data_IF_942163630974
#
_entry.id   IF_942163630974
#
_cell.length_a   1.000
_cell.length_b   1.000
_cell.length_c   1.000
_cell.angle_alpha   90.00
_cell.angle_beta   90.00
_cell.angle_gamma   90.00
#
_symmetry.space_group_name_H-M   'P 1'
#
loop_
_entity.id
_entity.type
_entity.pdbx_description
1 polymer ?
#
# COMPACT_ATOMS: atom_id res chain seq x y z
N UNK A 1 11.00 7.11 -24.70
CA UNK A 1 11.04 7.98 -26.07
C UNK A 1 10.11 8.39 -27.05
N UNK A 2 8.84 7.49 -26.55
CA UNK A 2 7.67 7.78 -27.56
C UNK A 2 6.60 8.79 -27.01
N UNK A 3 7.11 9.42 -25.64
CA UNK A 3 6.52 10.18 -25.32
C UNK A 3 6.64 11.35 -25.59
N UNK A 4 8.12 11.62 -25.60
CA UNK A 4 9.06 12.78 -26.50
C UNK A 4 8.65 13.16 -28.05
N UNK A 5 8.33 11.92 -28.24
CA UNK A 5 8.53 12.07 -30.29
C UNK A 5 6.96 12.29 -30.16
N UNK A 6 6.18 11.90 -29.41
CA UNK A 6 4.65 12.47 -29.71
C UNK A 6 4.49 14.23 -28.87
N UNK A 7 4.91 14.27 -28.18
CA UNK A 7 5.19 16.03 -27.96
C UNK A 7 5.66 16.83 -28.96
N UNK A 8 6.61 16.45 -29.37
CA UNK A 8 7.38 17.03 -30.61
C UNK A 8 6.76 17.08 -32.07
N UNK A 9 5.46 16.55 -32.55
CA UNK A 9 4.91 15.95 -33.45
C UNK A 9 3.31 16.48 -33.17
N UNK A 10 3.44 17.24 -32.19
CA UNK A 10 1.92 18.06 -31.86
C UNK A 10 2.07 19.15 -31.57
N UNK A 11 1.80 20.24 -32.26
CA UNK A 11 2.39 21.71 -32.07
C UNK A 11 0.75 22.09 -31.22
N UNK A 12 0.27 21.41 -30.59
CA UNK A 12 -0.67 21.43 -29.94
C UNK A 12 -0.75 20.46 -28.76
N UNK A 13 -0.15 20.51 -27.90
CA UNK A 13 -0.44 19.91 -26.57
C UNK A 13 -1.66 19.44 -25.83
N UNK A 14 -3.03 20.13 -26.29
CA UNK A 14 -4.43 19.78 -26.07
C UNK A 14 -4.65 18.77 -27.21
N UNK A 15 -4.39 18.66 -28.17
CA UNK A 15 -4.72 17.77 -29.02
C UNK A 15 -4.17 16.69 -28.62
N UNK A 16 -3.23 16.33 -28.73
CA UNK A 16 -2.37 15.12 -27.68
C UNK A 16 -2.91 14.12 -26.61
N UNK A 17 -3.58 15.08 -25.58
CA UNK A 17 -4.19 14.75 -24.31
C UNK A 17 -5.62 14.20 -24.81
N UNK A 18 -6.33 14.33 -25.49
CA UNK A 18 -7.48 14.39 -25.97
C UNK A 18 -7.93 13.87 -27.12
N UNK A 19 -7.00 13.51 -27.98
CA UNK A 19 -7.12 13.14 -29.68
C UNK A 19 -7.64 11.46 -29.62
N UNK A 20 -8.29 11.40 -29.75
CA UNK A 20 -8.89 9.71 -29.80
C UNK A 20 -9.63 10.02 -31.66
N UNK A 21 -8.78 8.89 -32.25
CA UNK A 21 -8.99 8.41 -34.02
C UNK A 21 -9.98 7.60 -33.79
N UNK A 22 -11.43 7.43 -33.92
CA UNK A 22 -11.91 6.63 -34.00
C UNK A 22 -12.25 5.59 -35.27
N UNK A 23 -12.72 6.58 -36.54
CA UNK A 23 -12.43 5.75 -37.47
C UNK A 23 -11.25 5.80 -38.57
N UNK A 24 -9.98 5.61 -38.08
CA UNK A 24 -8.76 5.37 -38.37
C UNK A 24 -8.36 3.74 -38.42
N UNK A 25 -8.91 2.84 -37.97
CA UNK A 25 -9.20 1.63 -37.48
C UNK A 25 -8.21 0.95 -36.44
N UNK A 26 -8.64 -0.21 -35.93
CA UNK A 26 -8.19 -0.53 -35.17
C UNK A 26 -6.44 -0.13 -34.86
N UNK A 27 -5.87 -0.62 -35.07
CA UNK A 27 -4.52 -0.43 -34.46
C UNK A 27 -4.23 1.11 -34.67
N UNK A 28 -4.83 2.25 -35.18
CA UNK A 28 -4.44 3.74 -34.53
C UNK A 28 -5.40 3.75 -33.32
N UNK A 29 -6.80 3.58 -33.24
CA UNK A 29 -7.46 3.61 -32.29
C UNK A 29 -6.72 3.00 -30.99
N UNK A 30 -5.92 1.61 -30.69
CA UNK A 30 -5.46 1.22 -29.51
C UNK A 30 -3.82 2.12 -29.70
N UNK A 31 -3.45 2.68 -30.31
CA UNK A 31 -2.22 3.44 -30.67
C UNK A 31 -2.66 4.50 -29.52
N UNK A 32 -3.51 5.17 -29.93
CA UNK A 32 -4.33 6.71 -29.11
C UNK A 32 -4.64 6.24 -27.67
N UNK A 33 -5.37 5.59 -27.27
CA UNK A 33 -5.95 4.92 -26.18
C UNK A 33 -4.84 4.28 -25.34
N UNK A 34 -3.64 3.67 -25.41
CA UNK A 34 -2.68 3.95 -25.21
C UNK A 34 -1.97 4.61 -24.81
N UNK A 35 -1.69 5.89 -25.49
CA UNK A 35 -0.96 7.17 -25.31
C UNK A 35 -2.21 8.05 -24.28
N UNK A 36 -3.59 7.48 -24.66
CA UNK A 36 -4.55 8.66 -23.60
C UNK A 36 -4.27 8.13 -22.01
N UNK A 37 -4.14 6.63 -22.17
CA UNK A 37 -4.34 5.69 -20.53
C UNK A 37 -2.99 6.50 -20.07
N UNK A 38 -2.01 5.98 -20.75
CA UNK A 38 -0.44 6.04 -20.38
C UNK A 38 -0.56 7.59 -19.59
N UNK A 39 -0.56 8.78 -20.46
CA UNK A 39 -1.12 10.22 -20.14
C UNK A 39 -1.59 10.49 -18.49
N UNK A 40 -2.93 9.97 -19.01
CA UNK A 40 -3.79 10.25 -17.56
C UNK A 40 -3.88 9.28 -16.21
N UNK A 41 -2.75 8.29 -16.69
CA UNK A 41 -2.53 7.27 -15.81
C UNK A 41 -1.04 7.40 -14.96
N UNK A 42 -0.19 8.61 -15.33
CA UNK A 42 0.60 8.81 -14.60
C UNK A 42 0.82 9.32 -13.50
N UNK A 43 0.20 10.09 -12.74
CA UNK A 43 -0.02 10.14 -11.57
C UNK A 43 -0.28 9.38 -10.52
N UNK A 44 -1.43 8.63 -11.05
CA UNK A 44 -1.27 7.44 -10.02
C UNK A 44 -0.66 6.66 -10.13
N UNK A 45 -0.03 6.12 -11.42
CA UNK A 45 1.69 5.46 -11.59
C UNK A 45 2.72 5.49 -10.82
N UNK A 46 2.69 7.39 -10.39
CA UNK A 46 3.68 7.58 -9.52
C UNK A 46 3.45 7.93 -7.95
N UNK A 47 2.40 7.58 -7.70
CA UNK A 47 1.60 7.34 -6.06
C UNK A 47 2.11 5.77 -5.77
N UNK A 48 1.21 4.85 -6.65
CA UNK A 48 2.21 3.30 -6.59
C UNK A 48 3.51 3.23 -6.64
N UNK A 49 4.15 3.80 -7.44
CA UNK A 49 5.63 3.52 -7.48
C UNK A 49 6.23 3.79 -6.89
N UNK A 50 5.92 5.39 -5.82
CA UNK A 50 6.75 5.77 -4.57
C UNK A 50 6.08 4.69 -3.12
N UNK A 51 5.13 4.13 -3.46
CA UNK A 51 4.23 3.47 -1.92
C UNK A 51 4.96 2.01 -2.35
N UNK A 52 5.11 1.25 -3.31
CA UNK A 52 5.53 0.20 -3.96
C UNK A 52 7.14 -0.30 -3.11
N UNK A 53 7.90 1.26 -3.61
CA UNK A 53 9.25 1.15 -3.25
C UNK A 53 9.45 1.28 -1.44
N UNK A 54 8.35 1.94 -1.31
CA UNK A 54 7.94 2.05 0.04
C UNK A 54 8.14 0.53 0.59
N UNK A 55 7.52 0.09 0.51
CA UNK A 55 6.89 -1.75 0.71
C UNK A 55 8.65 -2.84 0.46
N UNK A 56 8.93 -1.99 -0.29
CA UNK A 56 10.24 -2.63 -0.97
C UNK A 56 11.34 -2.65 0.34
N UNK A 57 11.22 -1.17 0.77
CA UNK A 57 12.39 -0.91 1.68
C UNK A 57 11.96 -1.48 3.16
N UNK A 58 10.65 -1.66 3.44
CA UNK A 58 10.26 -2.01 4.55
C UNK A 58 10.15 -3.51 4.82
N UNK A 59 10.34 -4.31 3.66
CA UNK A 59 10.26 -5.34 3.52
C UNK A 59 11.85 -6.37 3.84
N UNK A 60 12.78 -4.85 3.12
CA UNK A 60 14.43 -5.40 3.10
C UNK A 60 14.81 -4.91 4.45
N UNK A 61 14.05 -3.98 5.18
CA UNK A 61 14.46 -3.69 6.79
C UNK A 61 14.46 -4.70 7.80
N UNK A 62 13.11 -5.79 7.12
CA UNK A 62 12.47 -6.51 8.05
C UNK A 62 13.27 -7.87 8.33
N UNK A 63 13.95 -7.83 6.62
CA UNK A 63 14.94 -9.30 6.49
C UNK A 63 16.13 -8.63 7.19
N UNK A 64 16.69 -7.62 7.51
CA UNK A 64 17.35 -7.11 8.04
C UNK A 64 17.68 -7.06 9.29
N UNK A 65 16.50 -7.43 9.84
CA UNK A 65 15.81 -7.14 11.67
C UNK A 65 15.37 -6.15 12.39
N UNK A 66 15.59 -5.14 11.21
CA UNK A 66 14.86 -3.80 11.33
C UNK A 66 13.46 -3.44 11.29
N UNK A 67 12.46 -2.79 12.13
CA UNK A 67 11.47 -2.73 12.37
C UNK A 67 10.56 -1.26 12.20
N UNK A 68 10.10 -0.68 11.73
CA UNK A 68 9.55 0.68 11.58
C UNK A 68 8.77 0.95 12.67
N UNK A 69 8.09 -0.26 12.82
CA UNK A 69 6.81 -0.06 13.64
C UNK A 69 7.83 -0.40 15.33
N UNK A 70 7.31 0.71 16.35
CA UNK A 70 7.66 -0.16 17.43
C UNK A 70 6.63 -0.92 18.02
N UNK A 71 7.73 -1.70 19.18
CA UNK A 71 7.14 -2.53 20.08
C UNK A 71 5.92 -2.19 20.77
N UNK A 72 5.10 -3.15 20.89
CA UNK A 72 3.94 -2.72 22.34
C UNK A 72 4.89 -2.42 22.97
N UNK A 73 4.70 -2.25 24.55
CA UNK A 73 4.65 -1.85 25.60
C UNK A 73 4.76 -2.87 26.00
N UNK A 74 5.09 -3.61 27.25
CA UNK A 74 4.94 -5.09 28.23
C UNK A 74 4.22 -4.66 28.86
N UNK A 75 3.31 -5.09 29.36
CA UNK A 75 2.10 -5.17 30.33
C UNK A 75 2.53 -5.97 31.73
N UNK A 76 1.89 -5.55 32.85
CA UNK A 76 2.62 -6.88 33.80
C UNK A 76 1.77 -7.97 33.71
N UNK A 77 2.71 -8.82 34.22
CA UNK A 77 2.39 -10.51 34.14
C UNK A 77 1.11 -11.14 34.77
N UNK A 78 -0.06 -11.28 33.77
CA UNK A 78 -0.93 -11.55 34.29
C UNK A 78 -0.85 -13.03 34.37
N UNK A 79 -0.87 -13.41 35.69
CA UNK A 79 -1.10 -15.02 36.76
C UNK A 79 -2.30 -15.22 35.87
N UNK A 80 -1.93 -16.80 36.15
CA UNK A 80 -3.10 -17.71 35.41
C UNK A 80 -3.98 -17.18 33.68
N UNK A 81 -3.37 -16.49 33.24
CA UNK A 81 -3.62 -16.34 31.89
C UNK A 81 -4.67 -17.58 31.27
N UNK A 82 -4.11 -18.41 30.83
CA UNK A 82 -4.48 -19.58 30.32
C UNK A 82 -5.73 -19.96 31.17
N UNK A 83 -6.56 -20.10 32.59
CA UNK A 83 -7.16 -20.20 33.25
C UNK A 83 -8.89 -19.20 32.99
N UNK A 84 -8.48 -17.92 32.90
CA UNK A 84 -8.99 -17.00 33.17
C UNK A 84 -9.59 -15.89 31.85
N UNK A 85 -10.58 -15.78 31.35
CA UNK A 85 -11.05 -14.60 30.42
C UNK A 85 -10.04 -13.19 30.73
N UNK A 86 -9.11 -13.01 30.24
CA UNK A 86 -8.20 -12.12 30.83
C UNK A 86 -8.68 -10.65 31.11
N UNK A 87 -9.58 -10.27 30.61
CA UNK A 87 -10.40 -9.06 30.66
C UNK A 87 -11.95 -9.08 31.18
N UNK A 88 -12.02 -8.67 32.46
CA UNK A 88 -13.22 -8.75 32.68
C UNK A 88 -14.17 -7.04 32.05
N UNK A 89 -15.81 -7.25 31.92
CA UNK A 89 -16.69 -6.13 31.63
C UNK A 89 -15.83 -4.67 32.51
N UNK A 90 -15.95 -4.87 33.57
CA UNK A 90 -15.57 -3.58 34.17
C UNK A 90 -14.32 -3.01 34.21
N UNK A 91 -13.36 -3.79 34.55
CA UNK A 91 -11.73 -3.66 33.13
C UNK A 91 -12.01 -3.18 32.30
N UNK A 92 -12.68 -3.97 31.29
CA UNK A 92 -12.77 -3.19 29.91
C UNK A 92 -13.44 -1.98 29.78
N UNK A 93 -14.16 -1.51 30.61
CA UNK A 93 -15.33 -0.40 30.61
C UNK A 93 -13.85 0.53 31.27
N UNK A 94 -13.64 0.33 32.09
CA UNK A 94 -12.67 1.14 32.42
C UNK A 94 -11.10 1.79 31.81
N UNK A 95 -10.82 0.88 31.04
CA UNK A 95 -9.53 0.71 30.51
C UNK A 95 -10.46 1.55 28.83
N UNK A 96 -11.37 1.14 28.22
CA UNK A 96 -11.96 2.00 27.14
C UNK A 96 -12.23 3.51 27.82
N UNK A 97 -12.88 3.98 28.83
CA UNK A 97 -12.66 5.53 29.44
C UNK A 97 -11.33 6.19 29.21
N UNK A 98 -10.52 5.40 29.75
CA UNK A 98 -9.03 5.97 29.81
C UNK A 98 -8.75 6.18 28.53
N UNK A 99 -8.50 5.15 27.63
CA UNK A 99 -8.19 5.41 26.18
C UNK A 99 -9.14 6.17 25.57
N UNK A 100 -9.89 6.75 25.73
CA UNK A 100 -11.10 7.67 25.04
C UNK A 100 -10.46 8.90 25.09
N UNK A 101 -10.10 8.90 26.58
CA UNK A 101 -9.48 10.44 27.02
C UNK A 101 -7.98 10.23 26.87
N UNK A 102 -7.30 9.51 26.16
CA UNK A 102 -5.82 9.80 26.53
C UNK A 102 -5.16 10.28 24.93
N UNK A 103 -6.22 10.34 24.37
CA UNK A 103 -5.74 11.14 22.70
C UNK A 103 -7.21 12.22 22.24
N UNK A 104 -6.17 13.71 22.10
CA UNK A 104 -7.61 14.35 21.83
C UNK A 104 -8.30 14.27 19.99
N UNK A 105 -9.95 14.23 20.24
CA UNK A 105 -9.94 14.12 18.86
C UNK A 105 -10.17 12.71 18.18
N UNK A 106 -9.76 11.87 18.61
CA UNK A 106 -9.79 10.72 18.09
C UNK A 106 -10.80 10.20 17.96
N UNK A 107 -11.42 8.62 17.21
CA UNK A 107 -12.06 7.62 17.53
C UNK A 107 -11.66 5.81 17.73
N UNK A 108 -12.15 5.61 18.49
CA UNK A 108 -11.65 4.40 19.11
C UNK A 108 -12.20 3.18 17.86
N UNK A 109 -11.56 2.56 17.11
CA UNK A 109 -12.02 1.90 15.99
C UNK A 109 -12.32 0.06 16.30
N UNK A 110 -10.95 0.07 16.93
CA UNK A 110 -10.64 -0.63 17.22
C UNK A 110 -10.20 -1.10 18.41
N UNK A 111 -10.09 -2.90 18.88
CA UNK A 111 -9.63 -3.31 20.20
C UNK A 111 -8.98 -4.80 19.73
N UNK A 112 -7.62 -4.66 20.01
CA UNK A 112 -6.81 -5.97 20.74
C UNK A 112 -6.27 -6.87 22.27
N UNK A 113 -7.15 -7.61 21.93
CA UNK A 113 -7.08 -8.45 23.60
C UNK A 113 -5.95 -8.70 23.90
N UNK A 114 -5.30 -8.78 24.71
CA UNK A 114 -4.29 -9.37 25.35
C UNK A 114 -3.81 -10.82 24.62
N UNK A 115 -2.89 -11.16 23.78
CA UNK A 115 -2.53 -12.54 23.38
C UNK A 115 -1.22 -12.95 24.32
N UNK A 116 -0.99 -12.24 25.30
CA UNK A 116 -0.10 -13.24 26.30
C UNK A 116 0.20 -12.84 27.46
N UNK A 117 0.76 -13.17 28.32
CA UNK A 117 0.71 -13.13 29.81
C UNK A 117 1.18 -11.34 30.15
N UNK A 118 2.55 -11.06 28.94
CA UNK A 118 2.77 -9.62 29.08
C UNK A 118 2.17 -8.86 28.20
N UNK A 119 1.03 -9.52 27.07
CA UNK A 119 0.47 -8.17 26.14
C UNK A 119 -0.39 -7.12 26.78
N UNK A 120 -0.72 -5.91 26.69
CA UNK A 120 -1.34 -5.08 26.62
C UNK A 120 -2.28 -5.04 26.10
N UNK A 121 -3.73 -4.63 26.55
CA UNK A 121 -4.93 -4.10 26.01
C UNK A 121 -5.03 -2.97 25.12
N UNK A 122 -4.91 -3.35 23.64
CA UNK A 122 -4.73 -2.10 23.06
C UNK A 122 -5.73 -1.73 21.87
N UNK A 123 -6.01 -0.30 22.48
CA UNK A 123 -7.16 0.53 21.47
C UNK A 123 -6.36 1.08 20.55
N UNK A 124 -7.10 1.30 18.99
CA UNK A 124 -6.66 1.59 17.71
C UNK A 124 -7.77 2.48 17.12
N UNK A 125 -7.44 3.41 16.98
CA UNK A 125 -8.34 4.25 16.08
C UNK A 125 -8.07 5.34 14.82
N UNK A 126 -8.94 5.86 14.91
CA UNK A 126 -8.43 7.42 13.92
C UNK A 126 -8.44 8.63 14.19
N UNK A 127 -7.95 9.39 14.07
CA UNK A 127 -8.12 11.35 14.30
C UNK A 127 -8.27 11.57 13.02
N UNK A 128 -8.59 13.15 12.82
CA UNK A 128 -8.50 14.25 11.85
C UNK A 128 -8.03 13.68 10.59
N UNK A 129 -6.91 13.08 10.19
CA UNK A 129 -6.14 12.76 8.92
C UNK A 129 -6.65 11.25 8.26
N UNK A 130 -7.15 12.00 7.40
CA UNK A 130 -8.11 10.36 6.12
C UNK A 130 -6.81 9.71 5.84
N UNK A 131 -5.64 10.45 5.66
CA UNK A 131 -4.37 9.82 4.88
C UNK A 131 -3.40 8.51 5.69
N UNK A 132 -4.12 8.92 6.86
CA UNK A 132 -3.23 7.86 8.15
C UNK A 132 -4.15 6.42 7.97
N UNK A 133 -3.39 5.29 8.26
CA UNK A 133 -4.29 4.08 8.67
C UNK A 133 -5.22 4.41 10.13
N UNK A 134 -6.48 3.65 9.91
CA UNK A 134 -7.29 3.46 10.68
C UNK A 134 -6.62 2.52 12.26
N UNK A 135 -5.42 2.60 12.21
CA UNK A 135 -4.88 2.15 13.43
C UNK A 135 -3.71 2.73 13.90
N UNK A 136 -3.80 4.08 13.33
CA UNK A 136 -2.43 5.23 13.14
C UNK A 136 -2.36 5.67 15.14
N UNK A 137 -3.54 5.37 15.24
CA UNK A 137 -3.22 6.28 17.11
C UNK A 137 -3.38 4.88 17.65
N UNK A 138 -3.14 4.53 18.74
CA UNK A 138 -3.00 3.39 19.62
C UNK A 138 -3.00 3.88 20.82
N UNK A 139 -3.63 3.30 21.76
CA UNK A 139 -3.24 3.53 23.89
C UNK A 139 -3.34 1.83 24.06
N UNK A 140 -2.21 2.00 24.99
CA UNK A 140 -2.05 0.41 25.37
C UNK A 140 -2.12 0.99 26.92
N UNK A 141 -3.16 -0.29 26.88
CA UNK A 141 -3.58 -0.49 28.88
C UNK A 141 -3.30 -1.70 29.21
N UNK A 142 -2.49 -1.76 30.89
CA UNK A 142 -1.89 -2.74 31.42
C UNK A 142 -3.12 -2.86 32.02
N UNK A 143 -3.77 -4.16 32.05
CA UNK A 143 -4.99 -4.83 32.66
C UNK A 143 -4.93 -4.59 34.04
N UNK A 144 -3.69 -5.16 34.69
CA UNK A 144 -3.70 -5.83 35.82
C UNK A 144 -3.79 -4.12 36.90
N UNK A 145 -3.52 -3.37 36.53
CA UNK A 145 -3.09 -2.05 36.70
C UNK A 145 -4.03 -1.10 36.65
N UNK A 146 -4.54 -0.94 34.89
CA UNK A 146 -5.40 -0.26 35.01
C UNK A 146 -4.67 1.03 34.58
N UNK A 147 -3.32 1.14 34.37
CA UNK A 147 -2.45 2.00 33.40
C UNK A 147 -2.21 2.54 31.91
N UNK A 148 -1.81 3.55 31.80
CA UNK A 148 -1.64 3.51 30.56
C UNK A 148 -0.22 3.67 30.19
N UNK A 149 0.18 2.49 29.26
CA UNK A 149 1.67 2.26 29.64
C UNK A 149 2.38 2.48 27.96
N UNK A 150 1.37 2.53 27.19
CA UNK A 150 1.48 3.96 26.10
C UNK A 150 0.86 4.26 25.44
N UNK A 151 1.39 5.12 23.91
CA UNK A 151 0.09 6.04 23.86
C UNK A 151 1.02 6.51 22.16
N UNK A 152 0.43 6.43 21.40
CA UNK A 152 0.97 6.42 20.03
C UNK A 152 -0.04 7.59 19.01
N UNK A 153 0.40 8.91 18.97
CA UNK A 153 0.16 9.52 18.40
C UNK A 153 0.73 9.84 17.34
N UNK A 154 -0.03 10.32 15.82
CA UNK A 154 0.97 11.01 14.93
C UNK A 154 1.59 12.32 14.87
N UNK A 155 1.47 12.74 15.31
CA UNK A 155 2.47 14.12 15.96
C UNK A 155 3.92 13.58 17.09
N UNK A 156 3.98 12.71 17.14
CA UNK A 156 4.79 12.02 18.17
C UNK A 156 5.69 10.72 17.34
N UNK A 157 5.55 10.61 16.48
CA UNK A 157 6.18 9.55 15.35
C UNK A 157 6.99 9.56 14.48
N UNK A 158 7.81 8.57 14.98
CA UNK A 158 9.54 8.80 14.13
C UNK A 158 8.65 9.34 12.64
N UNK A 159 9.60 9.48 11.75
CA UNK A 159 9.26 9.74 10.07
C UNK A 159 8.79 8.40 9.08
N UNK A 160 9.97 7.95 9.68
CA UNK A 160 9.53 6.21 9.08
C UNK A 160 8.44 5.26 9.39
N UNK A 161 8.05 5.77 10.63
CA UNK A 161 6.37 5.22 11.16
C UNK A 161 5.82 6.13 10.45
N UNK A 162 5.65 7.58 10.34
CA UNK A 162 4.98 7.98 9.85
C UNK A 162 4.45 7.75 8.80
N UNK A 163 5.27 8.09 7.48
CA UNK A 163 5.45 7.34 6.63
C UNK A 163 4.75 5.99 6.26
N UNK A 164 5.17 4.94 7.22
CA UNK A 164 4.06 3.92 7.09
C UNK A 164 3.02 4.05 7.06
N UNK A 165 2.36 4.60 8.13
CA UNK A 165 0.89 4.60 8.26
C UNK A 165 0.39 5.25 6.91
N UNK A 166 1.21 6.12 6.10
CA UNK A 166 0.51 6.71 4.98
C UNK A 166 0.38 5.78 3.49
N UNK A 167 1.67 4.53 3.71
CA UNK A 167 1.51 4.02 2.62
C UNK A 167 0.82 3.30 2.35
N UNK A 168 -0.28 3.06 3.52
CA UNK A 168 -1.84 2.07 2.66
C UNK A 168 -2.82 2.78 2.22
N UNK A 169 -3.07 3.58 3.31
CA UNK A 169 -4.36 4.92 2.43
C UNK A 169 -3.72 5.20 0.98
N UNK A 170 -3.04 5.36 0.51
CA UNK A 170 -2.48 6.21 -0.78
C UNK A 170 -1.93 4.48 -1.91
N UNK A 171 -1.70 3.76 -1.32
CA UNK A 171 -1.76 2.61 -2.39
C UNK A 171 -2.60 1.74 -2.59
N UNK A 172 -3.73 1.82 -1.51
CA UNK A 172 -4.49 0.90 -1.88
C UNK A 172 -6.09 2.30 -2.15
N UNK A 173 -5.99 3.02 -1.52
CA UNK A 173 -6.91 4.11 -2.49
C UNK A 173 -8.27 4.23 -0.62
N UNK A 174 -7.97 4.18 -0.05
CA UNK A 174 -9.56 4.00 1.02
C UNK A 174 -9.58 5.12 1.73
N UNK A 175 -8.89 6.30 1.83
CA UNK A 175 -8.74 7.35 2.33
C UNK A 175 -9.31 8.32 2.46
N UNK A 176 -10.48 8.51 1.27
CA UNK A 176 -11.59 9.16 0.64
C UNK A 176 -12.62 8.06 0.63
N UNK A 177 -12.96 6.65 1.30
CA UNK A 177 -14.43 6.07 1.32
C UNK A 177 -14.29 5.24 0.02
N UNK A 178 -15.56 5.22 -0.69
CA UNK A 178 -15.50 4.79 -1.69
C UNK A 178 -15.53 5.04 -3.26
N UNK A 179 -15.37 6.15 -2.64
CA UNK A 179 -14.79 7.13 -4.33
C UNK A 179 -13.94 7.03 -4.27
N UNK A 180 -13.15 6.94 -3.57
CA UNK A 180 -11.45 7.26 -4.04
C UNK A 180 -11.27 5.43 -4.17
N UNK A 181 -11.23 4.61 -3.48
CA UNK A 181 -11.91 3.25 -3.71
C UNK A 181 -11.72 2.69 -5.40
N UNK A 182 -12.82 3.56 -5.87
CA UNK A 182 -13.50 3.08 -7.13
C UNK A 182 -12.64 4.08 -8.34
N UNK A 183 -12.21 4.98 -7.81
CA UNK A 183 -10.93 6.12 -8.86
C UNK A 183 -9.80 5.27 -9.03
N UNK A 184 -9.34 4.84 -7.76
CA UNK A 184 -8.42 3.21 -8.26
C UNK A 184 -8.63 2.44 -9.06
N UNK A 185 -9.40 1.45 -8.69
CA UNK A 185 -9.88 0.97 -9.32
C UNK A 185 -10.14 1.10 -11.15
N UNK A 186 -10.43 1.75 -11.34
CA UNK A 186 -10.49 2.40 -12.91
C UNK A 186 -8.96 2.73 -13.00
N UNK A 187 -8.03 3.37 -12.72
CA UNK A 187 -6.74 3.89 -12.74
C UNK A 187 -6.16 2.32 -12.93
N UNK A 188 -6.28 1.82 -12.05
CA UNK A 188 -5.76 0.13 -11.99
C UNK A 188 -5.98 -0.73 -12.92
N UNK A 189 -7.39 -0.81 -13.56
CA UNK A 189 -7.79 -1.35 -14.61
C UNK A 189 -7.00 -0.80 -16.18
N UNK A 190 -6.76 0.71 -16.08
CA UNK A 190 -6.30 1.55 -16.64
C UNK A 190 -4.55 1.10 -16.96
N UNK A 191 -3.96 1.01 -16.01
CA UNK A 191 -2.52 0.44 -16.10
C UNK A 191 -2.64 -0.84 -16.45
N UNK A 192 -3.04 -1.66 -16.13
CA UNK A 192 -3.20 -2.84 -16.36
C UNK A 192 -3.61 -3.08 -17.79
N UNK A 193 -4.57 -2.88 -18.13
CA UNK A 193 -4.51 -2.34 -20.18
C UNK A 193 -3.78 -1.85 -21.02
N UNK A 194 -2.85 -0.78 -20.41
CA UNK A 194 -1.72 -0.12 -20.37
C UNK A 194 -0.50 -1.35 -20.68
N UNK A 195 -0.56 -2.27 -19.50
CA UNK A 195 0.53 -3.12 -20.10
C UNK A 195 0.28 -4.37 -20.67
N UNK A 196 -1.04 -4.94 -20.71
CA UNK A 196 -1.42 -5.92 -22.04
C UNK A 196 -1.24 -5.16 -23.43
N UNK A 197 -1.10 -4.05 -23.57
CA UNK A 197 -1.61 -3.73 -24.39
C UNK A 197 -0.11 -3.20 -25.07
N UNK A 198 0.87 -2.75 -24.42
CA UNK A 198 2.26 -2.71 -24.81
C UNK A 198 2.84 -4.01 -24.73
N UNK A 199 2.82 -4.97 -24.21
CA UNK A 199 2.93 -6.48 -24.69
C UNK A 199 2.28 -6.80 -26.28
N UNK A 200 1.10 -6.59 -26.25
CA UNK A 200 0.49 -7.28 -27.65
C UNK A 200 1.29 -6.33 -28.71
N UNK A 201 1.62 -5.16 -28.39
CA UNK A 201 1.87 -4.20 -29.72
C UNK A 201 3.93 -4.46 -29.95
N UNK A 202 4.65 -4.94 -28.78
CA UNK A 202 5.81 -5.22 -29.13
C UNK A 202 5.62 -7.21 -29.47
N UNK A 203 4.95 -7.89 -29.12
CA UNK A 203 4.75 -8.85 -29.59
C UNK A 203 4.64 -9.00 -31.03
N UNK A 204 3.86 -8.47 -31.41
CA UNK A 204 3.63 -8.13 -33.21
C UNK A 204 4.49 -7.79 -33.83
N UNK A 205 5.42 -6.78 -33.35
CA UNK A 205 6.52 -6.01 -33.77
C UNK A 205 7.85 -7.37 -33.82
N UNK A 206 7.97 -8.01 -32.82
CA UNK A 206 8.87 -8.80 -32.62
C UNK A 206 8.37 -10.34 -33.19
N UNK A 207 7.34 -11.00 -33.77
CA UNK A 207 6.90 -11.82 -34.41
C UNK A 207 7.52 -11.45 -35.74
N UNK A 208 7.61 -10.19 -36.27
CA UNK A 208 8.28 -9.56 -37.76
C UNK A 208 9.50 -9.80 -37.89
N UNK A 209 10.50 -9.68 -37.01
CA UNK A 209 11.79 -9.63 -36.81
C UNK A 209 12.41 -11.25 -35.96
N UNK A 210 12.49 -11.79 -36.52
CA UNK A 210 13.50 -12.77 -36.11
C UNK A 210 14.37 -12.51 -34.74
N UNK A 211 14.05 -13.25 -33.53
CA UNK A 211 14.94 -13.01 -32.23
C UNK A 211 16.31 -13.23 -32.53
N UNK A 212 17.46 -12.16 -32.64
CA UNK A 212 18.92 -12.76 -32.34
C UNK A 212 19.08 -13.44 -31.28
N UNK A 213 20.15 -14.26 -31.95
CA UNK A 213 20.44 -15.68 -31.30
C UNK A 213 20.60 -15.47 -29.63
N UNK A 214 20.97 -14.13 -29.18
CA UNK A 214 21.13 -13.41 -28.02
C UNK A 214 20.01 -13.29 -26.56
N UNK A 215 18.89 -13.10 -27.68
CA UNK A 215 17.47 -12.79 -26.90
C UNK A 215 16.78 -14.16 -27.25
N UNK A 216 17.04 -15.06 -27.81
CA UNK A 216 16.24 -16.49 -27.23
C UNK A 216 17.25 -17.05 -26.29
N UNK A 217 18.82 -16.52 -25.89
CA UNK A 217 19.02 -17.43 -24.85
C UNK A 217 19.02 -16.51 -23.57
N UNK A 218 18.62 -15.21 -23.98
CA UNK A 218 18.12 -14.88 -22.50
C UNK A 218 17.16 -14.59 -22.03
N UNK A 219 15.74 -14.89 -22.60
CA UNK A 219 14.93 -14.60 -22.30
C UNK A 219 14.39 -15.99 -21.14
N UNK A 220 14.63 -17.03 -21.94
CA UNK A 220 14.42 -18.15 -20.69
C UNK A 220 15.18 -18.19 -19.55
N UNK A 221 15.96 -17.31 -19.31
CA UNK A 221 17.17 -17.09 -17.82
C UNK A 221 16.36 -16.22 -17.46
N UNK A 222 15.66 -14.86 -17.94
CA UNK A 222 15.08 -13.72 -17.38
C UNK A 222 13.51 -14.68 -16.81
N UNK A 223 13.50 -15.21 -17.55
CA UNK A 223 11.74 -16.04 -16.63
C UNK A 223 12.10 -16.93 -15.52
N UNK A 224 13.21 -17.58 -15.80
CA UNK A 224 13.89 -18.71 -14.65
C UNK A 224 14.41 -17.89 -13.45
N UNK A 225 14.51 -16.69 -13.27
CA UNK A 225 15.00 -15.43 -12.83
C UNK A 225 13.53 -14.45 -11.85
N UNK A 226 12.50 -14.44 -12.79
CA UNK A 226 11.76 -13.97 -12.22
C UNK A 226 10.89 -15.19 -11.68
N UNK A 227 10.85 -16.22 -12.07
CA UNK A 227 10.29 -17.66 -11.16
C UNK A 227 10.75 -17.81 -9.71
N UNK A 228 11.94 -18.25 -10.23
CA UNK A 228 13.14 -17.83 -8.88
C UNK A 228 12.54 -17.25 -7.46
N UNK A 229 12.24 -15.48 -8.36
CA UNK A 229 12.07 -14.25 -7.37
C UNK A 229 10.71 -14.50 -6.72
N UNK A 230 9.75 -14.87 -7.54
CA UNK A 230 8.69 -15.05 -6.77
C UNK A 230 8.11 -16.25 -5.68
N UNK A 231 8.83 -17.43 -6.37
CA UNK A 231 9.28 -18.57 -5.48
C UNK A 231 9.80 -18.47 -3.97
N UNK A 232 11.02 -17.70 -4.13
CA UNK A 232 11.58 -17.03 -3.18
C UNK A 232 10.94 -15.97 -2.14
N UNK A 233 10.09 -15.27 -2.91
CA UNK A 233 9.14 -14.11 -2.33
C UNK A 233 7.83 -15.02 -1.36
N UNK A 234 7.52 -16.16 -1.74
CA UNK A 234 6.31 -16.53 -1.41
C UNK A 234 7.15 -17.85 0.13
N UNK A 235 8.36 -17.72 0.03
CA UNK A 235 8.62 -18.54 1.44
C UNK A 235 9.11 -17.34 2.45
N UNK A 236 9.26 -16.39 2.35
CA UNK A 236 9.23 -15.17 3.48
C UNK A 236 8.32 -14.25 3.75
N UNK A 237 6.89 -14.51 3.09
CA UNK A 237 5.82 -13.84 3.53
C UNK A 237 4.76 -15.16 3.82
#
# INVERSE_FOLDING_TARGET
ISLYTGLKTTRNWKTAITRLRLNQGPRILLSDLHKLLGLWSLWFFIVIVITSWWYLFEFGAAVAGNRFEPRPPKATVISNYEQVNPVSITQFSSAFQKASQAIEDWQITGVLFPTSETAALRFTGIGNNPLLRERAHKVDIDITNQRIIGVQEPKSMAWTNYLNEYADPLHFGYFGGLLTKLIWFVFGVGLTTLSATGVMMTWKRTKSSALTKTQKRTLPILLLALVYFVFWLQRYL
#
